data_IF_661760585614
#
_entry.id   IF_661760585614
#
_cell.length_a   1.000
_cell.length_b   1.000
_cell.length_c   1.000
_cell.angle_alpha   90.00
_cell.angle_beta   90.00
_cell.angle_gamma   90.00
#
_symmetry.space_group_name_H-M   'P 1'
#
loop_
_entity.id
_entity.type
_entity.pdbx_description
1 polymer ?
#
# COMPACT_ATOMS: atom_id res chain seq x y z
N UNK A 1 13.35 2.39 -29.59
CA UNK A 1 12.06 2.71 -29.33
C UNK A 1 11.96 2.07 -27.47
N UNK A 2 11.59 3.07 -26.78
CA UNK A 2 11.21 2.13 -25.65
C UNK A 2 10.03 2.14 -25.06
N UNK A 3 9.08 1.17 -24.48
CA UNK A 3 7.89 1.09 -23.97
C UNK A 3 8.03 0.20 -22.74
N UNK A 4 6.70 0.19 -22.21
CA UNK A 4 6.46 -0.83 -21.28
C UNK A 4 5.44 -1.55 -21.14
N UNK A 5 4.62 -1.94 -22.66
CA UNK A 5 4.08 -2.69 -23.07
C UNK A 5 4.29 -2.68 -24.56
N UNK A 6 4.75 -4.56 -24.81
CA UNK A 6 5.13 -4.61 -26.08
C UNK A 6 3.88 -4.74 -26.81
N UNK A 7 3.04 -5.01 -26.49
CA UNK A 7 1.53 -5.03 -26.82
C UNK A 7 0.76 -4.44 -27.90
N UNK A 8 1.71 -2.98 -27.80
CA UNK A 8 1.36 -1.54 -28.11
C UNK A 8 1.61 -1.32 -29.22
N UNK A 9 2.70 -2.20 -29.57
CA UNK A 9 4.03 -2.05 -30.66
C UNK A 9 3.14 -2.56 -31.84
N UNK A 10 3.27 -2.29 -33.06
CA UNK A 10 2.87 -3.08 -34.60
C UNK A 10 3.56 -4.55 -34.48
N UNK A 11 3.04 -5.90 -34.97
CA UNK A 11 3.43 -6.70 -34.71
C UNK A 11 4.75 -7.11 -36.00
N UNK A 12 4.74 -6.25 -37.23
CA UNK A 12 5.93 -5.77 -38.39
C UNK A 12 6.62 -5.35 -37.57
N UNK A 13 6.35 -4.14 -36.69
CA UNK A 13 7.49 -3.29 -36.15
C UNK A 13 8.48 -4.03 -34.98
N UNK A 14 7.64 -4.99 -34.64
CA UNK A 14 8.90 -5.92 -33.55
C UNK A 14 8.94 -7.18 -34.06
N UNK A 15 8.95 -7.62 -35.34
CA UNK A 15 9.18 -8.61 -36.10
C UNK A 15 11.04 -8.10 -36.83
N UNK A 16 11.07 -6.81 -36.85
CA UNK A 16 12.60 -6.15 -37.23
C UNK A 16 13.18 -5.65 -36.18
N UNK A 17 12.42 -5.70 -35.28
CA UNK A 17 13.59 -5.11 -34.15
C UNK A 17 14.12 -5.88 -33.29
N UNK A 18 15.44 -5.95 -32.34
CA UNK A 18 15.52 -6.75 -31.28
C UNK A 18 14.82 -6.47 -30.21
N UNK A 19 14.25 -7.02 -29.41
CA UNK A 19 13.88 -6.94 -28.05
C UNK A 19 14.83 -7.45 -26.74
N UNK A 20 15.17 -5.95 -26.28
CA UNK A 20 15.66 -6.17 -24.98
C UNK A 20 14.99 -5.73 -23.71
N UNK A 21 14.67 -7.14 -23.06
CA UNK A 21 13.84 -7.00 -21.60
C UNK A 21 14.68 -6.13 -20.41
N UNK A 22 14.37 -5.55 -19.95
CA UNK A 22 14.78 -4.96 -18.65
C UNK A 22 13.62 -5.39 -18.10
N UNK A 23 14.16 -5.99 -16.74
CA UNK A 23 13.61 -7.00 -15.64
C UNK A 23 13.80 -5.62 -14.83
N UNK A 24 12.35 -6.44 -13.39
CA UNK A 24 12.65 -5.84 -12.07
C UNK A 24 13.71 -5.58 -11.32
N UNK A 25 14.40 -5.09 -10.55
CA UNK A 25 15.39 -5.20 -9.93
C UNK A 25 15.40 -5.70 -8.64
N UNK A 26 16.32 -6.32 -8.37
CA UNK A 26 16.31 -7.38 -7.35
C UNK A 26 16.39 -6.16 -6.14
N UNK A 27 15.35 -6.59 -4.92
CA UNK A 27 14.88 -5.78 -3.71
C UNK A 27 16.25 -5.51 -2.96
N UNK A 28 17.51 -6.59 -2.86
CA UNK A 28 18.56 -5.91 -1.89
C UNK A 28 19.21 -5.30 -2.65
N UNK A 29 19.68 -4.84 -4.15
CA UNK A 29 19.62 -3.69 -4.92
C UNK A 29 19.37 -2.41 -4.63
N UNK A 30 17.67 -2.52 -4.65
CA UNK A 30 16.96 -1.10 -4.45
C UNK A 30 17.40 -0.82 -2.87
N UNK A 31 17.36 -1.69 -1.79
CA UNK A 31 17.74 -1.36 -0.54
C UNK A 31 19.19 -0.54 -0.82
N UNK A 32 20.37 -1.80 -0.92
CA UNK A 32 21.63 -0.71 -1.02
C UNK A 32 21.62 0.58 -1.88
N UNK A 33 21.22 0.87 -2.76
CA UNK A 33 20.96 2.05 -3.67
C UNK A 33 20.31 3.06 -3.07
N UNK A 34 18.93 2.89 -2.23
CA UNK A 34 18.28 4.00 -0.77
C UNK A 34 19.15 3.80 0.39
N UNK A 35 20.23 2.79 0.89
CA UNK A 35 21.19 3.37 1.62
C UNK A 35 22.33 3.98 1.36
N UNK A 36 22.51 4.13 -0.39
CA UNK A 36 22.92 5.20 -0.41
C UNK A 36 22.85 6.32 -0.43
N UNK A 37 21.68 6.70 -0.86
CA UNK A 37 21.24 7.80 -0.97
C UNK A 37 20.79 8.56 0.61
N UNK A 38 20.45 7.81 1.50
CA UNK A 38 19.93 8.35 2.74
C UNK A 38 21.28 8.47 3.79
N UNK A 39 22.69 8.24 3.10
CA UNK A 39 23.89 8.36 3.58
C UNK A 39 24.32 9.58 2.99
N UNK A 40 24.22 9.67 1.84
CA UNK A 40 25.01 10.77 0.95
C UNK A 40 23.67 12.13 1.88
N UNK A 41 22.70 12.03 1.83
CA UNK A 41 21.90 13.22 1.95
C UNK A 41 21.69 13.10 3.68
N UNK A 42 22.12 12.62 4.25
CA UNK A 42 21.94 12.68 5.70
C UNK A 42 21.00 12.36 6.73
N UNK A 43 20.11 11.63 5.52
CA UNK A 43 18.54 11.09 5.93
C UNK A 43 18.27 10.92 7.52
N UNK A 44 19.10 9.91 7.96
CA UNK A 44 19.01 9.34 9.40
C UNK A 44 17.63 8.36 9.37
N UNK A 45 17.00 7.78 8.20
CA UNK A 45 16.44 7.01 7.73
C UNK A 45 16.94 5.24 8.14
N UNK A 46 16.46 4.34 9.13
CA UNK A 46 16.28 3.12 9.63
C UNK A 46 16.79 2.14 8.59
N UNK A 47 17.07 0.78 8.47
CA UNK A 47 17.26 0.42 7.48
C UNK A 47 15.79 -0.75 6.89
N UNK A 48 15.05 -0.38 8.54
CA UNK A 48 13.33 -1.12 8.58
C UNK A 48 13.07 -0.08 7.78
N UNK A 49 12.86 0.99 8.04
CA UNK A 49 12.61 2.54 7.10
C UNK A 49 12.71 1.71 5.57
N UNK A 50 13.78 1.99 5.10
CA UNK A 50 14.32 1.66 3.49
C UNK A 50 13.73 0.47 3.30
N UNK A 51 13.90 -0.77 3.88
CA UNK A 51 12.80 -1.71 3.63
C UNK A 51 11.35 -1.75 3.36
N UNK A 52 10.63 -0.68 4.41
CA UNK A 52 9.20 -0.76 4.15
C UNK A 52 8.78 0.16 3.09
N UNK A 53 9.84 1.25 2.80
CA UNK A 53 9.58 2.01 1.63
C UNK A 53 9.71 1.39 0.22
N UNK A 54 10.80 0.41 0.11
CA UNK A 54 11.05 -0.64 -0.83
C UNK A 54 9.72 -1.76 -1.14
N UNK A 55 9.01 -1.80 0.07
CA UNK A 55 7.87 -2.65 0.18
C UNK A 55 6.61 -2.27 -0.31
N UNK A 56 6.66 -0.84 -0.09
CA UNK A 56 4.94 0.07 -0.22
C UNK A 56 5.48 0.26 -2.03
N UNK A 57 6.40 0.63 -2.63
CA UNK A 57 6.93 0.98 -4.06
C UNK A 57 7.46 0.13 -4.78
N UNK A 58 7.84 -1.38 -4.31
CA UNK A 58 8.34 -2.20 -5.18
C UNK A 58 9.55 -2.06 -5.84
N UNK A 59 9.57 -1.67 -7.20
CA UNK A 59 10.60 -0.90 -7.54
C UNK A 59 10.12 0.15 -8.88
N UNK A 60 9.49 0.88 -8.08
CA UNK A 60 9.39 2.12 -8.71
C UNK A 60 10.28 3.29 -7.65
N UNK A 61 11.99 3.25 -8.05
CA UNK A 61 13.16 3.95 -7.46
C UNK A 61 12.16 5.40 -7.21
N UNK A 62 11.80 6.01 -7.95
CA UNK A 62 11.39 7.05 -8.21
C UNK A 62 10.49 7.59 -6.83
N UNK A 63 9.30 7.09 -7.36
CA UNK A 63 8.56 7.19 -6.27
C UNK A 63 8.65 7.00 -4.69
N UNK A 64 10.33 5.91 -4.78
CA UNK A 64 10.87 6.10 -3.20
C UNK A 64 11.76 7.24 -2.95
N UNK A 65 12.31 7.59 -4.21
CA UNK A 65 13.48 8.46 -3.66
C UNK A 65 12.48 10.18 -3.30
N UNK A 66 11.20 10.55 -4.02
CA UNK A 66 10.23 11.43 -3.82
C UNK A 66 10.02 10.80 -2.13
N UNK A 67 9.22 9.98 -2.14
CA UNK A 67 9.28 9.43 -1.04
C UNK A 67 9.47 9.86 0.30
N UNK A 68 11.21 9.59 -0.12
CA UNK A 68 12.51 10.43 0.98
C UNK A 68 12.77 11.10 1.65
N UNK A 69 12.69 12.44 0.30
CA UNK A 69 12.93 13.30 0.02
C UNK A 69 11.43 14.48 0.61
N UNK A 70 9.97 13.75 0.85
CA UNK A 70 9.19 14.84 0.71
C UNK A 70 9.05 14.35 2.63
N UNK A 71 9.56 13.79 3.00
CA UNK A 71 9.44 13.42 4.15
C UNK A 71 10.77 13.19 5.13
N UNK A 72 11.70 13.64 4.41
CA UNK A 72 13.06 13.80 5.38
C UNK A 72 13.21 14.37 6.38
N UNK A 73 12.12 14.70 6.91
CA UNK A 73 12.49 15.58 8.35
C UNK A 73 11.95 14.77 9.30
N UNK A 74 11.26 13.51 9.04
CA UNK A 74 10.54 12.45 9.60
C UNK A 74 10.80 11.22 9.58
N UNK A 75 11.76 10.80 8.46
CA UNK A 75 12.04 9.49 8.14
C UNK A 75 12.59 8.41 9.21
N UNK A 76 13.52 9.27 10.18
CA UNK A 76 13.53 8.49 11.27
C UNK A 76 12.38 7.85 12.58
N UNK A 77 11.71 9.00 12.73
CA UNK A 77 10.40 8.54 12.71
C UNK A 77 8.84 7.66 11.52
N UNK A 78 9.43 7.59 10.20
CA UNK A 78 8.16 7.04 9.54
C UNK A 78 8.11 5.81 9.74
N UNK A 79 7.02 5.15 10.33
CA UNK A 79 6.50 4.17 9.98
C UNK A 79 5.78 3.69 8.92
N UNK A 80 6.37 2.80 7.71
CA UNK A 80 5.28 2.55 6.67
C UNK A 80 4.70 1.01 7.24
N UNK A 81 3.33 1.69 6.96
CA UNK A 81 2.91 0.23 6.41
C UNK A 81 2.44 -0.72 5.66
N UNK A 82 2.90 -1.94 6.14
CA UNK A 82 3.17 -3.55 5.27
C UNK A 82 1.94 -3.94 5.21
N UNK A 83 2.22 -5.36 4.71
CA UNK A 83 0.99 -5.91 4.55
C UNK A 83 0.98 -6.52 5.55
N UNK A 84 1.85 -6.72 6.49
CA UNK A 84 1.79 -7.29 8.33
C UNK A 84 0.92 -6.72 8.94
N UNK A 85 1.01 -5.13 9.09
CA UNK A 85 -0.29 -4.26 9.54
C UNK A 85 -1.59 -4.60 9.07
N UNK A 86 -1.89 -4.76 7.64
CA UNK A 86 -3.17 -5.23 7.43
C UNK A 86 -3.51 -6.76 7.58
N UNK A 87 -2.55 -7.25 7.57
CA UNK A 87 -2.73 -8.99 8.06
C UNK A 87 -3.29 -8.49 9.65
N UNK A 88 -3.08 -7.82 10.57
CA UNK A 88 -3.28 -7.75 12.11
C UNK A 88 -4.60 -7.15 12.12
N UNK A 89 -4.95 -5.93 11.35
CA UNK A 89 -6.19 -5.11 11.12
C UNK A 89 -7.15 -6.91 10.58
N UNK A 90 -7.21 -7.34 9.67
CA UNK A 90 -7.64 -8.39 9.18
C UNK A 90 -7.98 -9.73 10.96
N UNK A 91 -7.12 -9.87 11.49
CA UNK A 91 -7.37 -10.46 12.20
C UNK A 91 -7.94 -9.87 13.49
N UNK A 92 -7.95 -8.80 14.19
CA UNK A 92 -9.08 -7.49 14.64
C UNK A 92 -10.02 -7.54 14.40
N UNK A 93 -10.08 -7.43 12.92
CA UNK A 93 -12.00 -7.52 12.70
C UNK A 93 -12.86 -8.77 12.54
N UNK A 94 -12.12 -10.20 12.82
CA UNK A 94 -12.13 -11.28 12.90
C UNK A 94 -13.00 -11.28 14.17
N UNK A 95 -12.41 -10.73 15.75
CA UNK A 95 -12.71 -10.62 16.73
C UNK A 95 -13.85 -9.58 17.25
N UNK A 96 -13.68 -9.29 18.36
CA UNK A 96 -14.51 -7.66 18.35
C UNK A 96 -14.82 -6.29 17.96
N UNK A 97 -15.67 -6.01 17.87
CA UNK A 97 -15.78 -4.61 17.39
C UNK A 97 -14.84 -3.25 17.79
N UNK A 98 -14.87 -3.31 19.08
CA UNK A 98 -13.83 -2.74 20.61
C UNK A 98 -12.18 -3.13 20.24
N UNK A 99 -11.77 -3.82 19.85
CA UNK A 99 -11.08 -4.68 19.19
C UNK A 99 -9.93 -3.90 17.95
N UNK A 100 -10.84 -4.15 16.83
CA UNK A 100 -10.73 -3.45 15.39
C UNK A 100 -10.71 -1.81 15.45
N UNK A 101 -11.48 -0.95 16.68
CA UNK A 101 -11.44 0.05 16.35
C UNK A 101 -9.87 0.56 17.06
N UNK A 102 -10.07 0.10 18.47
CA UNK A 102 -8.60 0.35 18.79
C UNK A 102 -7.26 0.21 17.83
N UNK A 103 -7.22 -1.04 17.29
CA UNK A 103 -6.57 -1.45 16.50
C UNK A 103 -6.16 0.27 14.91
N UNK A 104 -7.53 0.20 14.70
CA UNK A 104 -7.44 1.06 13.54
C UNK A 104 -6.83 2.77 14.57
N UNK A 105 -6.80 3.17 15.71
CA UNK A 105 -6.81 4.41 16.33
C UNK A 105 -4.94 3.63 16.44
N UNK A 106 -4.34 2.78 16.82
CA UNK A 106 -3.31 2.57 17.23
C UNK A 106 -2.66 2.73 15.50
N UNK A 107 -3.14 2.56 14.30
CA UNK A 107 -2.17 2.89 12.93
C UNK A 107 -2.38 4.29 12.87
N UNK A 108 -3.90 5.03 13.22
CA UNK A 108 -3.86 6.18 12.95
C UNK A 108 -2.36 7.05 13.49
N UNK A 109 -2.33 6.94 14.92
CA UNK A 109 -1.78 7.21 15.68
C UNK A 109 0.23 7.34 15.17
N UNK A 110 0.53 5.62 14.83
CA UNK A 110 1.85 5.54 14.38
C UNK A 110 2.31 5.35 13.42
N UNK A 111 0.99 5.59 12.29
CA UNK A 111 1.73 5.53 11.10
C UNK A 111 1.22 7.12 10.48
N UNK A 112 0.20 7.85 11.10
CA UNK A 112 0.33 9.66 10.82
C UNK A 112 -0.41 9.25 9.35
N UNK A 113 -1.60 8.40 9.40
CA UNK A 113 -2.55 8.22 7.99
C UNK A 113 -3.76 8.36 8.68
N UNK A 114 -4.38 9.06 7.96
CA UNK A 114 -6.02 9.51 8.27
C UNK A 114 -6.80 7.70 7.83
N UNK A 115 -8.09 8.16 8.79
CA UNK A 115 -8.58 6.50 8.59
C UNK A 115 -9.57 6.70 7.10
N UNK A 116 -9.28 7.33 6.17
CA UNK A 116 -9.94 7.34 4.54
C UNK A 116 -8.69 6.98 4.22
N UNK A 117 -7.20 6.84 3.89
CA UNK A 117 -6.51 6.33 3.79
C UNK A 117 -6.37 4.88 4.54
N UNK A 118 -6.60 4.65 5.39
CA UNK A 118 -6.62 3.62 6.01
C UNK A 118 -7.63 2.57 5.88
N UNK A 119 -8.60 2.52 5.24
CA UNK A 119 -9.60 2.18 4.70
C UNK A 119 -9.56 1.71 3.24
N UNK A 120 -9.17 2.85 2.33
CA UNK A 120 -8.86 2.22 1.09
C UNK A 120 -7.54 1.72 0.81
N UNK A 121 -6.46 1.90 1.57
CA UNK A 121 -5.71 0.80 1.53
C UNK A 121 -5.51 -0.38 1.86
N UNK A 122 -6.48 -0.43 3.29
CA UNK A 122 -7.12 -1.84 3.88
C UNK A 122 -7.58 -2.59 2.84
N UNK A 123 -9.19 -2.21 2.08
CA UNK A 123 -9.76 -2.12 0.91
C UNK A 123 -9.01 -2.93 -0.21
N UNK A 124 -8.01 -2.49 -0.12
CA UNK A 124 -6.96 -2.56 -1.63
C UNK A 124 -6.06 -3.53 -1.36
N UNK A 125 -5.74 -3.53 -0.06
CA UNK A 125 -4.95 -4.98 0.11
C UNK A 125 -5.53 -6.18 0.36
N UNK A 126 -6.97 -6.26 0.75
CA UNK A 126 -8.14 -7.45 1.05
C UNK A 126 -8.47 -7.81 -0.72
N UNK A 127 -8.64 -6.93 -1.82
CA UNK A 127 -8.37 -7.13 -3.06
C UNK A 127 -7.57 -7.92 -3.48
N UNK A 128 -6.79 -7.47 -3.24
CA UNK A 128 -5.38 -8.40 -4.03
C UNK A 128 -4.82 -9.36 -3.03
N UNK A 129 -5.31 -9.76 -2.07
CA UNK A 129 -4.79 -11.07 -1.35
C UNK A 129 -6.27 -12.11 -1.33
N UNK A 130 -7.36 -11.68 -1.73
CA UNK A 130 -8.29 -12.51 -1.53
C UNK A 130 -9.32 -12.69 -2.50
N UNK A 131 -9.23 -13.26 -3.65
CA UNK A 131 -9.74 -13.25 -4.30
C UNK A 131 -10.62 -13.61 -4.01
N UNK A 132 -11.63 -14.95 -3.20
CA UNK A 132 -12.51 -15.33 -2.69
C UNK A 132 -13.47 -14.85 -2.23
N UNK A 133 -13.08 -13.46 -1.73
CA UNK A 133 -14.16 -12.60 -0.90
C UNK A 133 -14.87 -11.54 -2.16
N UNK A 134 -14.83 -11.42 -3.24
CA UNK A 134 -14.63 -10.64 -4.37
C UNK A 134 -16.52 -10.71 -4.80
N UNK A 135 -17.19 -10.95 -4.18
CA UNK A 135 -18.56 -10.74 -4.89
C UNK A 135 -19.16 -9.08 -5.07
N UNK A 136 -20.60 -8.98 -5.80
CA UNK A 136 -21.07 -8.26 -5.87
C UNK A 136 -21.25 -6.69 -4.59
N UNK A 137 -21.63 -7.75 -3.92
CA UNK A 137 -22.35 -6.90 -2.84
C UNK A 137 -20.97 -6.61 -1.75
N UNK A 138 -19.74 -7.42 -1.85
CA UNK A 138 -18.57 -6.85 -1.37
C UNK A 138 -17.94 -5.65 -2.16
N UNK A 139 -18.06 -5.44 -3.36
CA UNK A 139 -18.07 -4.49 -4.51
C UNK A 139 -18.47 -3.05 -4.28
N UNK A 140 -20.03 -3.72 -4.27
CA UNK A 140 -20.52 -2.27 -3.30
C UNK A 140 -20.40 -1.66 -2.32
N UNK A 141 -19.96 -2.22 -1.66
CA UNK A 141 -19.51 -2.10 -0.19
C UNK A 141 -17.57 -1.34 -0.26
N UNK A 142 -17.42 -1.49 -1.21
CA UNK A 142 -15.80 -1.23 -1.60
C UNK A 142 -16.95 0.37 -2.09
N UNK A 143 -17.59 0.39 -3.40
CA UNK A 143 -17.74 1.29 -3.93
C UNK A 143 -18.08 2.56 -3.66
N UNK A 144 -19.41 2.24 -2.44
CA UNK A 144 -20.04 3.35 -1.33
C UNK A 144 -18.88 3.47 -0.61
N UNK A 145 -18.04 2.95 0.12
CA UNK A 145 -16.78 3.24 1.06
C UNK A 145 -15.86 4.67 1.01
N UNK A 146 -15.62 4.25 -0.64
CA UNK A 146 -14.21 5.01 -1.47
C UNK A 146 -14.96 6.32 -1.67
N UNK A 147 -16.45 5.86 -2.89
CA UNK A 147 -16.95 7.03 -2.94
C UNK A 147 -17.65 8.00 -1.92
N UNK A 148 -17.87 7.66 -0.87
CA UNK A 148 -18.43 8.47 -0.26
C UNK A 148 -17.78 10.18 0.31
N UNK A 149 -18.82 11.09 -0.15
CA UNK A 149 -18.24 12.53 -0.33
C UNK A 149 -18.36 13.26 1.09
N UNK A 150 -17.42 13.65 1.67
CA UNK A 150 -17.00 14.22 2.89
C UNK A 150 -17.74 13.87 4.10
N UNK A 151 -17.15 12.26 4.23
CA UNK A 151 -17.92 11.76 5.44
C UNK A 151 -17.17 12.66 6.55
N UNK A 152 -18.23 12.19 7.78
CA UNK A 152 -17.79 12.50 8.84
C UNK A 152 -16.44 11.43 9.30
N UNK A 153 -15.39 11.55 9.79
CA UNK A 153 -14.84 10.61 10.22
C UNK A 153 -14.64 8.96 11.01
N UNK A 154 -15.66 9.35 12.07
CA UNK A 154 -16.32 8.63 12.89
C UNK A 154 -17.32 8.11 12.10
N UNK A 155 -18.23 8.62 10.95
CA UNK A 155 -19.30 7.87 10.51
C UNK A 155 -18.67 7.04 9.55
N UNK A 156 -17.52 7.64 9.29
CA UNK A 156 -16.89 6.57 8.38
C UNK A 156 -16.37 5.36 8.75
N UNK A 157 -15.86 5.62 9.72
CA UNK A 157 -15.29 4.38 10.73
C UNK A 157 -16.35 3.60 10.95
N UNK A 158 -17.82 3.56 11.61
CA UNK A 158 -18.43 2.88 12.39
C UNK A 158 -19.06 2.28 11.29
N UNK A 159 -19.56 3.26 9.86
CA UNK A 159 -20.09 2.43 8.71
C UNK A 159 -19.33 1.01 8.14
N UNK A 160 -17.80 1.33 8.07
CA UNK A 160 -16.77 0.69 7.78
C UNK A 160 -16.55 -0.94 8.32
N UNK A 161 -16.62 -0.70 9.76
CA UNK A 161 -16.66 -2.05 11.13
C UNK A 161 -17.99 -2.45 10.80
N UNK A 162 -18.60 -1.70 10.79
CA UNK A 162 -20.21 -2.33 10.94
C UNK A 162 -20.21 -3.30 10.09
N UNK A 163 -19.88 -2.74 8.19
CA UNK A 163 -19.99 -3.72 6.92
C UNK A 163 -19.51 -5.26 7.24
N UNK A 164 -17.85 -4.56 7.56
CA UNK A 164 -16.54 -5.47 6.83
C UNK A 164 -16.56 -6.46 7.81
N UNK A 165 -17.32 -6.55 8.32
CA UNK A 165 -17.79 -7.97 9.77
C UNK A 165 -18.74 -9.15 9.02
N UNK A 166 -19.29 -9.12 8.09
CA UNK A 166 -19.90 -9.37 7.11
C UNK A 166 -19.36 -10.20 6.13
N UNK A 167 -17.99 -10.31 6.00
CA UNK A 167 -16.64 -10.88 5.17
C UNK A 167 -15.52 -11.27 6.16
N UNK A 168 -15.88 -11.30 7.24
CA UNK A 168 -14.37 -11.21 8.44
C UNK A 168 -14.33 -12.85 8.21
N UNK A 169 -14.92 -13.98 7.91
CA UNK A 169 -14.49 -15.09 7.84
C UNK A 169 -13.37 -15.29 6.33
N UNK A 170 -13.61 -14.06 5.59
CA UNK A 170 -13.03 -14.90 4.16
C UNK A 170 -11.64 -13.37 4.46
N UNK A 171 -11.51 -13.02 5.38
CA UNK A 171 -10.51 -11.79 5.37
C UNK A 171 -9.33 -12.48 5.61
#
# INVERSE_FOLDING_TARGET
LICNYISRIDDSLQNELLHIRFNQLPKEKIVEFLSTINKAEQLNASIETLNSIQRLFKSDIRSMINYMQSNQDRLDKCKVVDDEIWKQLSLHLKGNEKDSANYIYFIEENYDIDMRNIVKDYLNYVIRKNNGIISSDFLDFCEFTLHLQDPHMEYLKCYFLSNIVKWADSL
#
